data_IF_405191936246
#
_entry.id   IF_405191936246
#
_cell.length_a   1.000
_cell.length_b   1.000
_cell.length_c   1.000
_cell.angle_alpha   90.00
_cell.angle_beta   90.00
_cell.angle_gamma   90.00
#
_symmetry.space_group_name_H-M   'P 1'
#
loop_
_entity.id
_entity.type
_entity.pdbx_description
1 polymer ?
#
# COMPACT_ATOMS: atom_id res chain seq x y z
N UNK A 1 -7.03 -3.64 -7.05
CA UNK A 1 -8.36 -3.50 -6.70
C UNK A 1 -8.24 -3.96 -5.16
N UNK A 2 -8.11 -5.33 -4.85
CA UNK A 2 -7.66 -5.54 -3.63
C UNK A 2 -7.52 -4.92 -2.23
N UNK A 3 -6.32 -4.54 -2.61
CA UNK A 3 -5.56 -3.15 -1.28
C UNK A 3 -6.94 -2.16 -1.32
N UNK A 4 -7.29 -1.44 -2.60
CA UNK A 4 -8.15 -0.86 -2.33
C UNK A 4 -9.25 -0.82 -1.47
N UNK A 5 -9.99 -1.39 -2.18
CA UNK A 5 -11.14 -2.11 -1.33
C UNK A 5 -10.84 -2.19 0.22
N UNK A 6 -9.80 -2.60 0.21
CA UNK A 6 -9.18 -3.13 2.10
C UNK A 6 -8.95 -1.85 2.76
N UNK A 7 -8.86 -1.17 2.40
CA UNK A 7 -8.28 0.30 2.62
C UNK A 7 -10.05 1.16 2.71
N UNK A 8 -11.20 1.18 1.87
CA UNK A 8 -12.16 1.77 2.30
C UNK A 8 -12.64 0.87 3.38
N UNK A 9 -13.08 -0.24 3.01
CA UNK A 9 -13.95 -1.44 4.09
C UNK A 9 -13.24 -1.02 5.45
N UNK A 10 -11.64 -0.92 5.85
CA UNK A 10 -11.32 -1.26 6.78
C UNK A 10 -11.16 0.64 7.84
N UNK A 11 -11.18 1.31 6.92
CA UNK A 11 -11.33 2.78 6.99
C UNK A 11 -13.05 3.01 7.72
N UNK A 12 -13.75 2.59 7.19
CA UNK A 12 -14.92 2.66 7.24
C UNK A 12 -15.06 1.87 8.57
N UNK A 13 -14.80 0.42 8.64
CA UNK A 13 -15.14 -0.61 9.92
C UNK A 13 -14.68 0.16 11.19
N UNK A 14 -13.50 0.74 10.90
CA UNK A 14 -12.77 1.69 12.40
C UNK A 14 -13.54 2.56 12.55
N UNK A 15 -14.04 3.42 11.46
CA UNK A 15 -14.71 5.06 12.03
C UNK A 15 -15.89 4.58 12.61
N UNK A 16 -17.11 3.19 11.94
CA UNK A 16 -17.83 3.10 12.82
C UNK A 16 -17.78 2.24 14.08
N UNK A 17 -16.96 1.66 14.46
CA UNK A 17 -16.73 1.12 15.75
C UNK A 17 -16.26 2.13 16.47
N UNK A 18 -15.73 3.54 16.43
CA UNK A 18 -15.59 4.68 16.71
C UNK A 18 -16.73 5.28 17.09
N UNK A 19 -17.67 5.46 16.70
CA UNK A 19 -19.00 5.92 16.36
C UNK A 19 -19.59 4.97 17.18
N UNK A 20 -19.62 4.00 17.42
CA UNK A 20 -20.24 2.92 18.38
C UNK A 20 -19.48 3.17 20.30
N UNK A 21 -18.70 3.61 20.24
CA UNK A 21 -18.08 3.79 21.52
C UNK A 21 -16.90 3.28 21.84
N UNK A 22 -15.88 2.94 21.03
CA UNK A 22 -14.68 3.31 21.17
C UNK A 22 -13.96 3.75 21.15
N UNK A 23 -13.50 4.44 22.10
CA UNK A 23 -12.22 5.70 22.24
C UNK A 23 -11.31 5.63 21.97
N UNK A 24 -10.83 4.69 21.42
CA UNK A 24 -9.41 4.55 20.57
C UNK A 24 -9.47 4.87 18.82
N UNK A 25 -10.81 4.24 18.57
CA UNK A 25 -11.03 4.91 17.31
C UNK A 25 -11.85 6.20 16.86
N UNK A 26 -12.92 6.89 18.09
CA UNK A 26 -13.36 8.07 17.56
C UNK A 26 -12.51 8.81 16.92
N UNK A 27 -11.41 9.36 16.89
CA UNK A 27 -10.40 9.82 15.95
C UNK A 27 -10.12 9.21 14.84
N UNK A 28 -10.30 10.21 13.67
CA UNK A 28 -10.34 9.48 11.63
C UNK A 28 -9.02 9.47 11.73
N UNK A 29 -7.82 9.77 12.40
CA UNK A 29 -6.32 9.55 12.27
C UNK A 29 -6.25 8.16 12.44
N UNK A 30 -6.56 7.75 13.48
CA UNK A 30 -6.26 6.18 14.24
C UNK A 30 -7.13 5.38 13.45
N UNK A 31 -7.89 5.61 12.79
CA UNK A 31 -8.51 4.71 11.59
C UNK A 31 -7.79 4.68 10.45
N UNK A 32 -7.40 6.03 9.60
CA UNK A 32 -6.94 6.09 8.49
C UNK A 32 -5.43 5.41 9.01
N UNK A 33 -4.77 5.18 9.56
CA UNK A 33 -3.60 4.70 10.21
C UNK A 33 -3.55 3.08 10.40
N UNK A 34 -4.68 2.71 10.87
CA UNK A 34 -4.99 1.25 10.93
C UNK A 34 -5.62 0.77 9.15
N UNK A 35 -6.37 1.65 8.76
CA UNK A 35 -6.70 1.17 7.01
C UNK A 35 -5.32 1.03 6.08
N UNK A 36 -4.42 2.38 6.32
CA UNK A 36 -3.36 2.19 5.64
C UNK A 36 -1.94 0.69 5.92
N UNK A 37 -2.46 0.73 7.33
CA UNK A 37 -1.65 -0.73 7.57
C UNK A 37 -2.31 -1.81 6.87
N UNK A 38 -3.49 -2.30 7.14
CA UNK A 38 -4.19 -3.25 6.32
C UNK A 38 -4.08 -3.87 4.95
N UNK A 39 -3.77 -2.48 4.15
CA UNK A 39 -3.17 -2.10 3.12
C UNK A 39 -2.69 -2.42 2.92
N UNK A 40 -1.19 -2.27 3.34
CA UNK A 40 0.02 -2.46 2.83
C UNK A 40 0.56 -3.76 3.47
N UNK A 41 -0.11 -4.31 4.79
CA UNK A 41 0.20 -5.74 4.97
C UNK A 41 -0.51 -6.83 3.70
N UNK A 42 -2.02 -6.36 3.09
CA UNK A 42 -2.31 -6.99 2.04
C UNK A 42 -1.44 -7.09 0.81
N UNK A 43 -0.70 -6.19 0.82
CA UNK A 43 0.54 -5.77 -0.72
C UNK A 43 1.41 -6.54 -0.26
N UNK A 44 2.10 -6.12 1.03
CA UNK A 44 3.34 -7.42 1.22
C UNK A 44 2.73 -8.56 1.06
N UNK A 45 1.57 -9.27 1.35
CA UNK A 45 0.84 -10.49 1.52
C UNK A 45 1.92 -11.05 -0.12
N UNK A 46 1.50 -10.44 -0.86
CA UNK A 46 1.71 -10.82 -2.43
C UNK A 46 3.35 -11.18 -2.82
N UNK A 47 4.19 -10.17 -1.98
CA UNK A 47 5.73 -10.90 -2.52
C UNK A 47 6.16 -12.31 -1.96
N UNK A 48 5.44 -13.16 -1.26
CA UNK A 48 5.32 -14.47 -0.76
C UNK A 48 4.61 -15.50 -1.30
N UNK A 49 3.71 -15.42 -1.56
CA UNK A 49 3.03 -16.68 -2.57
C UNK A 49 2.77 -16.16 -4.24
N UNK A 50 1.43 -17.17 -3.76
CA UNK A 50 1.57 -16.93 -5.93
C UNK A 50 1.56 -15.99 -6.34
N UNK A 51 1.29 -14.74 -6.18
CA UNK A 51 1.29 -13.66 -6.99
C UNK A 51 3.27 -13.23 -6.96
N UNK A 52 3.47 -13.84 -6.41
CA UNK A 52 5.26 -13.18 -6.09
C UNK A 52 5.58 -13.70 -7.86
N UNK A 53 5.44 -14.36 -8.65
CA UNK A 53 5.95 -14.51 -9.64
C UNK A 53 5.57 -13.63 -11.28
N UNK A 54 4.21 -13.01 -10.48
CA UNK A 54 3.28 -11.73 -11.59
C UNK A 54 4.17 -10.36 -10.96
N UNK A 55 4.87 -10.40 -9.71
CA UNK A 55 5.54 -8.87 -9.36
C UNK A 55 6.51 -9.19 -9.85
N UNK A 56 7.52 -9.83 -10.00
CA UNK A 56 8.81 -10.01 -10.38
C UNK A 56 8.57 -9.49 -12.13
N UNK A 57 7.53 -9.79 -13.09
CA UNK A 57 7.11 -9.60 -13.78
C UNK A 57 7.20 -8.00 -14.31
N UNK A 58 6.52 -7.57 -13.16
CA UNK A 58 6.15 -6.35 -13.15
C UNK A 58 6.64 -5.11 -13.18
N UNK A 59 8.26 -5.66 -12.39
CA UNK A 59 9.85 -4.92 -13.09
C UNK A 59 10.36 -4.55 -13.89
N UNK A 60 10.35 -3.54 -14.45
CA UNK A 60 11.08 -3.41 -15.81
C UNK A 60 12.31 -3.70 -15.71
N UNK A 61 12.96 -4.42 -16.89
CA UNK A 61 14.23 -4.57 -17.69
C UNK A 61 15.18 -3.98 -17.47
N UNK A 62 14.82 -2.64 -17.04
CA UNK A 62 16.36 -1.50 -17.02
C UNK A 62 17.04 -1.78 -15.33
N UNK A 63 15.47 -2.38 -14.45
CA UNK A 63 16.07 -3.00 -13.33
C UNK A 63 16.81 -4.58 -12.88
N UNK A 64 18.46 -4.36 -12.22
CA UNK A 64 19.01 -5.65 -12.22
C UNK A 64 17.72 -6.43 -10.92
N UNK A 65 18.17 -7.80 -11.08
CA UNK A 65 17.97 -8.35 -9.85
C UNK A 65 16.10 -8.23 -9.19
N UNK A 66 15.72 -8.39 -9.92
CA UNK A 66 13.84 -8.42 -10.02
C UNK A 66 13.26 -9.08 -8.81
N UNK A 67 13.66 -10.53 -8.23
CA UNK A 67 13.14 -11.01 -7.44
C UNK A 67 13.75 -10.76 -5.78
N UNK A 68 15.13 -9.98 -6.31
CA UNK A 68 15.65 -9.03 -4.83
C UNK A 68 14.88 -7.83 -4.63
N UNK A 69 13.99 -7.39 -5.51
CA UNK A 69 13.95 -6.36 -5.71
C UNK A 69 11.81 -6.32 -4.72
N UNK A 70 11.45 -6.96 -5.05
CA UNK A 70 10.47 -7.77 -4.95
C UNK A 70 10.36 -8.23 -3.25
N UNK A 71 11.32 -8.71 -2.76
CA UNK A 71 11.13 -9.35 -1.71
C UNK A 71 11.52 -8.18 -0.97
N UNK A 72 12.87 -7.17 -1.32
CA UNK A 72 13.05 -6.19 -0.22
C UNK A 72 11.80 -5.37 -0.18
N UNK A 73 10.67 -4.50 -1.33
CA UNK A 73 9.56 -3.90 -1.20
C UNK A 73 8.71 -4.38 -0.30
N UNK A 74 8.57 -5.90 -0.78
CA UNK A 74 7.68 -6.32 0.69
C UNK A 74 8.04 -6.17 2.18
N UNK A 75 9.11 -6.13 2.48
CA UNK A 75 9.87 -6.10 3.48
C UNK A 75 9.71 -4.67 4.09
N UNK A 76 9.61 -3.70 3.33
CA UNK A 76 9.56 -2.71 3.45
C UNK A 76 7.80 -2.11 3.53
N UNK A 77 7.43 -2.72 2.99
CA UNK A 77 5.71 -2.55 2.92
C UNK A 77 5.26 -3.26 4.73
N UNK A 78 5.25 -3.93 4.71
CA UNK A 78 5.44 -4.70 6.10
C UNK A 78 6.15 -3.62 7.57
N UNK A 79 7.39 -3.16 7.51
CA UNK A 79 8.22 -2.49 8.14
C UNK A 79 7.54 -0.95 8.83
N UNK A 80 6.91 -0.31 6.91
CA UNK A 80 5.88 0.59 7.45
C UNK A 80 4.12 0.32 7.67
N UNK A 81 3.64 -0.67 7.56
CA UNK A 81 2.49 -1.23 7.89
C UNK A 81 2.45 -0.65 9.73
N UNK A 82 3.85 -1.42 10.68
CA UNK A 82 4.31 -1.56 11.29
C UNK A 82 4.39 -0.14 11.85
N UNK A 83 5.50 0.82 11.77
CA UNK A 83 5.99 2.03 11.38
C UNK A 83 4.84 2.37 11.76
N UNK A 84 3.75 2.71 11.08
CA UNK A 84 2.50 3.73 10.74
C UNK A 84 1.99 4.04 12.26
N UNK A 85 1.72 2.86 12.84
CA UNK A 85 1.05 2.25 13.91
C UNK A 85 1.49 2.88 14.94
N UNK A 86 2.92 3.11 15.23
CA UNK A 86 3.76 3.20 16.33
C UNK A 86 3.83 4.94 16.22
N UNK A 87 3.33 5.30 17.26
CA UNK A 87 3.83 6.92 17.28
C UNK A 87 5.13 7.67 17.22
N UNK A 88 6.03 7.09 17.89
CA UNK A 88 7.15 7.20 17.72
C UNK A 88 8.04 6.69 16.05
N UNK A 89 7.66 6.32 15.38
CA UNK A 89 8.30 5.62 14.25
C UNK A 89 6.96 6.21 13.13
N UNK A 90 5.78 6.70 13.22
CA UNK A 90 4.84 7.07 12.26
C UNK A 90 5.43 8.33 11.15
N UNK A 91 5.92 9.32 11.52
CA UNK A 91 6.27 10.57 10.88
C UNK A 91 6.92 9.73 10.13
N UNK A 92 8.34 9.54 10.24
CA UNK A 92 9.48 8.63 9.26
C UNK A 92 8.71 7.73 8.50
N UNK A 93 8.33 6.59 9.29
CA UNK A 93 7.41 5.76 8.38
C UNK A 93 6.62 5.94 7.20
N UNK A 94 5.93 7.51 7.01
CA UNK A 94 4.80 8.25 6.34
C UNK A 94 5.54 8.21 5.45
N UNK A 95 7.08 9.16 5.76
CA UNK A 95 8.00 9.96 4.52
C UNK A 95 8.33 8.10 3.71
N UNK A 96 8.95 7.26 4.42
CA UNK A 96 9.69 6.39 3.81
C UNK A 96 8.59 5.46 2.84
N UNK A 97 6.98 5.91 3.46
CA UNK A 97 6.52 4.52 2.44
C UNK A 97 6.00 5.35 1.11
N UNK A 98 5.88 6.51 1.08
CA UNK A 98 5.54 7.70 -0.23
C UNK A 98 6.68 7.27 -0.37
N UNK A 99 7.45 7.58 -0.17
CA UNK A 99 8.84 7.14 -1.42
C UNK A 99 8.81 5.84 -1.81
N UNK A 100 8.24 4.74 -0.78
CA UNK A 100 8.49 3.64 -1.31
C UNK A 100 7.12 3.76 -2.92
N UNK A 101 5.97 4.09 -2.32
CA UNK A 101 4.64 4.07 -3.40
C UNK A 101 5.61 4.95 -4.97
N UNK A 102 5.99 6.01 -4.26
CA UNK A 102 6.55 6.57 -5.68
C UNK A 102 7.27 5.84 -6.53
N UNK A 103 8.47 5.11 -6.19
CA UNK A 103 9.81 3.82 -6.50
C UNK A 103 8.83 2.58 -6.93
N UNK A 104 7.54 2.32 -7.15
CA UNK A 104 6.64 1.67 -7.28
C UNK A 104 6.57 2.01 -8.78
N UNK A 105 6.06 3.28 -9.02
CA UNK A 105 5.44 3.48 -10.16
C UNK A 105 5.82 3.29 -11.44
N UNK A 106 7.37 3.01 -11.54
CA UNK A 106 7.30 2.55 -12.92
C UNK A 106 6.82 0.87 -12.93
N UNK A 107 6.79 0.38 -12.23
CA UNK A 107 6.87 -0.75 -12.38
C UNK A 107 5.07 -1.21 -12.63
N UNK A 108 4.38 -0.05 -12.37
CA UNK A 108 2.99 -0.23 -11.96
C UNK A 108 2.59 0.14 -13.84
N UNK A 109 3.63 1.10 -14.21
CA UNK A 109 3.27 1.82 -15.46
C UNK A 109 3.86 0.60 -16.20
N UNK A 110 5.27 0.12 -16.06
CA UNK A 110 4.77 -1.28 -17.14
C UNK A 110 4.21 -2.37 -16.98
N UNK A 111 3.96 -2.68 -15.93
CA UNK A 111 2.70 -3.75 -16.20
C UNK A 111 1.17 -3.39 -16.85
N UNK A 112 0.93 -2.10 -16.75
CA UNK A 112 -0.11 -1.73 -17.40
C UNK A 112 0.08 -1.48 -19.06
N UNK A 113 1.23 -1.07 -19.49
CA UNK A 113 1.78 -1.29 -20.51
C UNK A 113 2.13 -2.13 -21.59
N UNK A 114 2.59 -3.39 -20.87
CA UNK A 114 2.20 -4.39 -21.64
C UNK A 114 1.04 -5.95 -20.91
N UNK A 115 0.21 -5.03 -20.26
CA UNK A 115 -1.36 -5.93 -20.09
C UNK A 115 -1.13 -7.11 -19.61
N UNK A 116 -0.02 -7.06 -18.39
CA UNK A 116 0.14 -7.85 -17.56
C UNK A 116 -0.53 -8.42 -16.95
N UNK A 117 -0.80 -10.07 -16.42
CA UNK A 117 -2.13 -10.33 -15.30
C UNK A 117 -1.44 -10.12 -14.06
N UNK A 118 -2.34 -10.48 -13.12
CA UNK A 118 -1.38 -10.81 -11.89
C UNK A 118 -2.83 -11.57 -10.90
N UNK A 119 -1.96 -12.55 -10.52
CA UNK A 119 -3.08 -13.77 -9.73
C UNK A 119 -3.72 -14.26 -11.07
N UNK A 120 -3.80 -14.23 -12.29
CA UNK A 120 -4.96 -14.67 -13.19
C UNK A 120 -5.91 -13.77 -13.99
N UNK A 121 -5.89 -12.43 -13.44
CA UNK A 121 -6.45 -11.07 -13.58
C UNK A 121 -5.59 -10.25 -14.69
N UNK A 122 -6.11 -9.51 -15.33
CA UNK A 122 -5.72 -8.12 -15.87
C UNK A 122 -5.44 -6.93 -15.09
N UNK A 123 -3.86 -6.91 -15.63
CA UNK A 123 -4.03 -5.55 -14.72
C UNK A 123 -4.98 -4.21 -14.97
N UNK A 124 -5.29 -3.62 -13.92
CA UNK A 124 -6.19 -2.22 -14.38
C UNK A 124 -5.36 -1.44 -14.93
N UNK A 125 -5.93 -0.71 -16.33
CA UNK A 125 -6.22 0.17 -17.52
C UNK A 125 -4.83 1.37 -16.51
N UNK A 126 -3.58 1.92 -17.25
CA UNK A 126 -2.90 2.97 -16.78
C UNK A 126 -3.21 3.81 -16.16
N UNK A 127 -4.60 4.80 -16.89
CA UNK A 127 -5.08 5.53 -15.93
C UNK A 127 -5.60 5.14 -14.31
N UNK A 128 -6.35 4.25 -14.38
CA UNK A 128 -6.59 3.50 -13.23
C UNK A 128 -5.89 2.93 -12.11
N UNK A 129 -4.36 2.39 -12.65
CA UNK A 129 -3.50 2.31 -11.64
C UNK A 129 -2.73 3.57 -10.81
N UNK A 130 -2.63 4.44 -12.18
CA UNK A 130 -2.14 6.32 -11.54
C UNK A 130 -3.03 6.84 -10.44
N UNK A 131 -4.48 6.89 -10.75
CA UNK A 131 -5.12 6.81 -9.67
C UNK A 131 -5.76 6.34 -8.33
N UNK A 132 -5.17 5.45 -9.09
CA UNK A 132 -5.14 4.41 -7.24
C UNK A 132 -4.11 4.51 -6.57
N UNK A 133 -3.02 4.63 -7.12
CA UNK A 133 -1.43 4.87 -6.32
C UNK A 133 -1.63 6.81 -5.81
N UNK A 134 -2.21 7.61 -6.58
CA UNK A 134 -2.32 8.39 -5.71
C UNK A 134 -3.34 8.60 -4.59
N UNK A 135 -4.14 7.74 -4.85
CA UNK A 135 -4.99 7.26 -3.29
C UNK A 135 -4.28 6.72 -2.60
N UNK A 136 -3.42 6.12 -2.76
CA UNK A 136 -2.88 5.04 -1.79
C UNK A 136 -1.64 6.27 -1.03
N UNK A 137 -1.00 7.20 -1.61
CA UNK A 137 0.27 8.09 -1.55
C UNK A 137 -0.81 8.89 -0.63
N UNK A 138 -1.81 9.22 -0.78
CA UNK A 138 -2.70 10.51 -0.31
C UNK A 138 -3.25 9.94 1.05
N UNK A 139 -3.30 9.35 1.10
CA UNK A 139 -3.83 8.08 2.49
C UNK A 139 -2.93 7.71 3.64
N UNK A 140 -1.17 7.53 2.94
CA UNK A 140 -0.57 7.44 3.77
C UNK A 140 -0.11 8.78 4.27
N UNK A 141 -0.36 9.46 3.60
CA UNK A 141 0.22 11.20 3.92
C UNK A 141 -0.84 11.81 4.79
N UNK A 142 -2.45 10.99 4.73
CA UNK A 142 -3.80 11.30 5.96
C UNK A 142 -3.26 10.99 7.22
N UNK A 143 -2.58 9.50 6.93
CA UNK A 143 -2.21 8.93 8.29
C UNK A 143 -1.44 9.33 9.12
N UNK A 144 0.30 10.28 8.53
CA UNK A 144 1.14 10.69 9.12
C UNK A 144 0.38 11.79 9.77
N UNK A 145 1.10 11.62 11.26
CA UNK A 145 1.20 12.89 12.05
C UNK A 145 1.83 14.26 11.26
N UNK A 146 2.46 13.99 10.61
CA UNK A 146 3.15 15.37 10.72
C UNK A 146 2.29 16.68 9.95
N UNK A 147 1.22 16.19 9.90
CA UNK A 147 0.23 17.10 9.21
C UNK A 147 -1.07 17.58 10.37
N UNK A 148 -0.92 16.95 11.26
CA UNK A 148 -1.93 17.01 11.98
C UNK A 148 -1.39 17.71 13.80
#
# INVERSE_FOLDING_TARGET
>A
MIPFIALILSFLLFRVVGLLGVTYWNDWHTSIQWAVSIMLLLGASAHWGRRRSDLVRMVPPAFPQKEWMVTVTGILEIAGAIGILLPAFSPIASVCLVLLLIAMLPANIYAARNKLTIGGKPVPKMPVRIGLQLVFITAVLFASPLFW
#
